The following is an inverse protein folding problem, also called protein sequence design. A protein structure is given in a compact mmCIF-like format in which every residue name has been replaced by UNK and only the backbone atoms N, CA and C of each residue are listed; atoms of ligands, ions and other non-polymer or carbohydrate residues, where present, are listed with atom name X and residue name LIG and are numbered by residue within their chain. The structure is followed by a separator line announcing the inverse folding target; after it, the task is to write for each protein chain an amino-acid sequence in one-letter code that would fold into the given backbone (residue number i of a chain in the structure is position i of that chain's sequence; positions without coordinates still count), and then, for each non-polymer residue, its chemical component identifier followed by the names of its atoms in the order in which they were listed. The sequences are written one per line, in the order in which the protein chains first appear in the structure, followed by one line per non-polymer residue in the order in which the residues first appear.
data_IF_443061354297
#
_entry.id   IF_443061354297
#
_cell.length_a   1.000
_cell.length_b   1.000
_cell.length_c   1.000
_cell.angle_alpha   90.00
_cell.angle_beta   90.00
_cell.angle_gamma   90.00
#
_symmetry.space_group_name_H-M   'P 1'
#
loop_
_entity.id
_entity.type
_entity.pdbx_description
1 polymer ?
#
# COMPACT_ATOMS: atom_id res chain seq x y z
N UNK A 1 14.80 -13.07 1.66
CA UNK A 1 13.85 -12.87 2.39
C UNK A 1 12.80 -13.66 1.07
N UNK A 2 11.70 -14.27 1.49
CA UNK A 2 10.93 -15.22 0.23
C UNK A 2 9.86 -13.69 0.26
N UNK A 3 9.87 -13.73 -1.84
CA UNK A 3 8.51 -12.86 -2.33
C UNK A 3 7.53 -13.58 -2.03
N UNK A 4 6.47 -12.89 -2.08
CA UNK A 4 4.93 -13.11 -1.46
C UNK A 4 4.04 -12.27 -2.40
N UNK A 5 3.60 -12.90 -3.06
CA UNK A 5 1.76 -12.18 -4.13
C UNK A 5 0.75 -11.79 -3.08
N UNK A 6 0.37 -10.89 -3.31
CA UNK A 6 -0.28 -10.26 -2.26
C UNK A 6 -1.52 -10.00 -3.20
N UNK A 7 -2.93 -10.17 -2.99
CA UNK A 7 -4.13 -10.12 -3.96
C UNK A 7 -4.81 -9.06 -2.35
N UNK A 8 -5.28 -7.86 -2.91
CA UNK A 8 -6.13 -6.89 -2.25
C UNK A 8 -7.04 -6.19 -2.73
N UNK A 9 -8.16 -5.52 -1.73
CA UNK A 9 -9.35 -4.60 -2.26
C UNK A 9 -9.37 -3.28 -1.62
N UNK A 10 -9.34 -2.39 -1.56
CA UNK A 10 -9.41 -1.25 -1.02
C UNK A 10 -10.47 -0.22 -1.41
N UNK A 11 -11.29 0.09 -0.61
CA UNK A 11 -12.02 1.57 -0.30
C UNK A 11 -11.18 2.93 -1.01
N UNK A 12 -10.72 3.53 -2.37
CA UNK A 12 -10.12 4.58 -2.33
C UNK A 12 -10.72 5.69 -1.76
N UNK A 13 -11.66 6.00 -1.24
CA UNK A 13 -11.94 7.05 -1.06
C UNK A 13 -11.23 8.23 0.26
N UNK A 14 -10.77 7.75 0.90
CA UNK A 14 -9.96 8.49 1.71
C UNK A 14 -8.56 8.19 1.35
N UNK A 15 -8.17 7.69 0.31
CA UNK A 15 -7.04 7.75 0.06
C UNK A 15 -6.94 8.79 -1.32
N UNK A 16 -4.97 8.91 -0.77
CA UNK A 16 -4.36 10.07 -1.81
C UNK A 16 -3.72 9.32 -3.07
N UNK A 17 -4.57 8.00 -3.56
CA UNK A 17 -4.01 7.12 -4.49
C UNK A 17 -2.73 5.86 -3.82
N UNK A 18 -2.55 5.26 -4.75
CA UNK A 18 -2.04 3.87 -4.27
C UNK A 18 -0.59 4.76 -3.80
N UNK A 19 0.75 5.23 -4.30
CA UNK A 19 1.80 5.49 -4.26
C UNK A 19 1.93 6.60 -3.16
N UNK A 20 3.12 5.86 -2.14
CA UNK A 20 3.55 6.87 -1.22
C UNK A 20 4.10 8.54 -1.35
N UNK A 21 3.55 9.35 -0.68
CA UNK A 21 3.56 10.69 -0.66
C UNK A 21 4.01 11.13 1.25
N UNK A 22 4.56 12.38 1.13
CA UNK A 22 4.47 13.02 2.17
C UNK A 22 3.54 13.47 2.85
N UNK A 23 3.02 13.19 4.11
CA UNK A 23 2.11 14.19 4.78
C UNK A 23 0.77 13.49 4.51
N UNK A 24 0.66 12.39 3.33
CA UNK A 24 -0.68 11.90 2.39
C UNK A 24 -0.99 10.74 2.74
N UNK A 25 -2.20 9.97 3.34
CA UNK A 25 -2.40 9.11 3.27
C UNK A 25 -3.00 8.13 2.03
N UNK A 26 -1.95 7.28 1.65
CA UNK A 26 -1.89 6.33 0.70
C UNK A 26 -1.89 4.36 1.23
N UNK A 27 -2.50 4.37 -0.45
CA UNK A 27 -2.13 2.64 0.00
C UNK A 27 -1.06 1.93 0.41
N UNK A 28 -0.06 2.19 -0.20
CA UNK A 28 1.65 2.28 -0.09
C UNK A 28 2.03 1.93 0.72
N UNK A 29 1.82 3.47 1.74
CA UNK A 29 2.10 3.86 3.01
C UNK A 29 1.24 3.11 4.01
N UNK A 30 0.03 2.97 4.23
CA UNK A 30 -0.72 2.14 5.20
C UNK A 30 -0.35 0.81 4.96
N UNK A 31 -0.19 0.07 3.99
CA UNK A 31 0.19 -1.46 3.49
C UNK A 31 1.34 -1.39 4.27
N UNK A 32 2.54 -0.86 3.56
CA UNK A 32 3.95 -0.68 4.06
C UNK A 32 4.03 -1.03 5.87
N UNK A 33 3.04 -0.20 6.01
CA UNK A 33 3.32 0.11 8.34
C UNK A 33 2.55 -1.27 8.34
N UNK A 34 1.93 -1.49 8.20
CA UNK A 34 0.56 -2.73 8.68
C UNK A 34 1.77 -3.66 8.48
N UNK A 35 2.16 -3.97 7.29
CA UNK A 35 3.43 -5.09 6.91
C UNK A 35 4.41 -5.16 8.08
N UNK A 36 5.05 -4.28 8.20
CA UNK A 36 6.16 -4.06 8.84
C UNK A 36 5.91 -4.26 10.32
N UNK A 37 4.91 -3.64 10.77
CA UNK A 37 4.00 -4.02 12.05
C UNK A 37 3.85 -5.82 11.93
N UNK A 38 3.47 -6.69 11.47
CA UNK A 38 3.13 -8.15 11.53
C UNK A 38 4.33 -8.81 11.42
N UNK A 39 5.14 -8.38 10.29
CA UNK A 39 5.88 -9.53 9.79
C UNK A 39 7.73 -9.07 10.66
N UNK A 40 6.90 -7.92 11.53
CA UNK A 40 8.57 -7.16 12.27
C UNK A 40 9.70 -6.82 11.92
N UNK A 41 9.77 -6.90 11.08
CA UNK A 41 10.82 -6.36 9.90
C UNK A 41 10.55 -5.40 8.82
N UNK A 42 11.41 -4.21 8.45
CA UNK A 42 11.05 -3.46 7.04
C UNK A 42 10.70 -4.24 6.09
N UNK A 43 9.43 -3.91 5.33
CA UNK A 43 8.67 -4.52 3.97
C UNK A 43 9.17 -3.27 2.87
N UNK A 44 9.71 -3.94 1.62
CA UNK A 44 9.44 -3.13 0.09
C UNK A 44 8.33 -3.85 -0.69
N UNK A 45 7.26 -2.96 -0.89
CA UNK A 45 6.17 -3.05 -1.92
C UNK A 45 6.61 -3.00 -3.47
N UNK A 46 6.56 -3.68 -4.30
CA UNK A 46 6.21 -3.86 -6.11
C UNK A 46 4.92 -3.84 -6.24
N UNK A 47 4.23 -2.98 -7.22
CA UNK A 47 2.73 -3.08 -7.48
C UNK A 47 2.32 -3.50 -8.67
N UNK A 48 1.46 -4.14 -9.28
CA UNK A 48 1.12 -4.38 -10.71
C UNK A 48 0.35 -3.31 -11.40
N UNK A 49 -0.10 -2.06 -10.81
CA UNK A 49 -0.67 -0.93 -11.28
C UNK A 49 -0.81 0.01 -10.32
N UNK A 50 -0.47 1.22 -10.20
CA UNK A 50 -0.62 2.57 -9.11
C UNK A 50 -2.05 3.05 -9.78
N UNK A 51 -2.79 3.41 -8.50
CA UNK A 51 -4.03 4.18 -9.00
C UNK A 51 -3.63 5.59 -8.30
N UNK A 52 -4.89 6.43 -9.27
CA UNK A 52 -4.93 7.77 -8.56
C UNK A 52 -5.96 8.05 -7.21
N UNK A 53 -6.05 9.09 -6.62
CA UNK A 53 -6.81 9.42 -5.65
C UNK A 53 -8.20 8.70 -5.82
N UNK A 54 -8.65 8.57 -4.83
CA UNK A 54 -10.54 8.10 -4.84
C UNK A 54 -10.28 6.57 -5.70
N UNK A 55 -9.68 6.36 -6.68
CA UNK A 55 -9.99 4.87 -6.96
C UNK A 55 -9.89 3.95 -6.57
N UNK A 56 -10.91 2.65 -6.39
CA UNK A 56 -10.78 1.34 -5.61
C UNK A 56 -10.02 0.37 -6.61
N UNK A 57 -9.60 -0.36 -5.82
CA UNK A 57 -8.93 -1.63 -6.61
C UNK A 57 -9.51 -3.10 -5.49
#
# INVERSE_FOLDING_TARGET
MPRIRLDLAYDGTFFSGWAAQPGLRTVEGVLTCALATVVREPVRLTVAGRTDAGVHA
#
